data_IF_781045283824
#
_entry.id   IF_781045283824
#
_cell.length_a   1.000
_cell.length_b   1.000
_cell.length_c   1.000
_cell.angle_alpha   90.00
_cell.angle_beta   90.00
_cell.angle_gamma   90.00
#
_symmetry.space_group_name_H-M   'P 1'
#
loop_
_entity.id
_entity.type
_entity.pdbx_description
1 polymer ?
#
# COMPACT_ATOMS: atom_id res chain seq x y z
N UNK A 1 8.48 24.75 4.56
CA UNK A 1 9.36 24.49 5.63
C UNK A 1 9.71 22.68 5.37
N UNK A 2 11.14 22.43 4.58
CA UNK A 2 11.32 21.11 4.42
C UNK A 2 10.68 20.20 5.80
N UNK A 3 10.22 19.40 4.72
CA UNK A 3 9.80 17.91 5.94
C UNK A 3 10.98 17.05 6.50
N UNK A 4 11.19 17.41 7.31
CA UNK A 4 12.30 16.64 8.16
C UNK A 4 12.12 15.16 8.29
N UNK A 5 11.03 14.84 8.56
CA UNK A 5 10.94 13.20 8.66
C UNK A 5 11.23 12.55 7.26
N UNK A 6 10.61 12.92 6.42
CA UNK A 6 10.96 12.32 5.08
C UNK A 6 12.96 12.58 4.86
N UNK A 7 13.47 13.60 5.11
CA UNK A 7 14.89 14.26 5.03
C UNK A 7 15.69 13.02 5.75
N UNK A 8 15.22 12.57 6.93
CA UNK A 8 15.79 12.11 8.27
C UNK A 8 15.19 10.65 7.65
N UNK A 9 14.76 10.13 6.93
CA UNK A 9 13.87 8.55 6.75
C UNK A 9 15.30 8.32 6.42
N UNK A 10 15.56 6.92 6.81
CA UNK A 10 16.68 5.84 6.57
C UNK A 10 16.53 4.77 5.75
N UNK A 11 16.54 6.08 4.27
CA UNK A 11 16.41 5.62 2.89
C UNK A 11 17.15 3.70 3.15
N UNK A 12 16.67 2.98 2.33
CA UNK A 12 17.30 1.58 1.57
C UNK A 12 18.04 2.16 0.94
N UNK A 13 19.57 1.60 0.66
CA UNK A 13 20.41 1.65 -0.83
C UNK A 13 19.87 1.21 -1.52
N UNK A 14 20.59 2.38 -2.83
CA UNK A 14 19.78 1.75 -4.00
C UNK A 14 20.84 0.35 -4.59
N UNK A 15 19.56 -0.68 -5.17
CA UNK A 15 19.89 -1.93 -5.69
C UNK A 15 21.50 -1.99 -6.48
N UNK A 16 22.12 -2.89 -5.95
CA UNK A 16 23.82 -2.44 -6.98
C UNK A 16 24.72 -1.59 -6.19
N UNK A 17 24.60 -0.51 -5.25
CA UNK A 17 25.37 0.44 -4.85
C UNK A 17 25.27 0.54 -3.60
N UNK A 18 25.83 1.02 -2.77
CA UNK A 18 25.95 1.37 -1.38
C UNK A 18 25.34 2.60 -1.20
N UNK A 19 24.98 3.74 -1.81
CA UNK A 19 24.41 4.53 -2.29
C UNK A 19 23.12 4.63 -1.26
N UNK A 20 22.60 5.77 -0.49
CA UNK A 20 21.27 5.96 0.72
C UNK A 20 21.26 7.01 -0.05
N UNK A 21 19.47 7.12 -1.19
CA UNK A 21 19.27 8.33 -1.40
C UNK A 21 18.51 9.26 -0.05
N UNK A 22 19.01 10.30 -0.34
CA UNK A 22 17.83 11.18 0.50
C UNK A 22 16.63 12.04 -0.06
N UNK A 23 15.99 12.10 0.29
CA UNK A 23 14.83 13.22 0.30
C UNK A 23 14.66 14.35 0.49
N UNK A 24 14.50 15.22 -0.65
CA UNK A 24 14.34 16.83 -0.38
C UNK A 24 13.68 17.19 -1.51
N UNK A 25 12.24 18.35 -0.34
CA UNK A 25 11.40 18.41 -1.32
C UNK A 25 10.12 17.48 -1.88
N UNK A 26 10.85 17.37 -3.36
CA UNK A 26 9.72 16.48 -4.31
C UNK A 26 10.54 15.84 -5.17
N UNK A 27 11.53 15.30 -4.52
CA UNK A 27 12.40 14.23 -5.42
C UNK A 27 13.92 13.72 -4.17
N UNK A 28 14.05 12.68 -4.90
CA UNK A 28 15.34 12.10 -4.27
C UNK A 28 16.82 12.36 -4.83
N UNK A 29 17.59 12.83 -3.75
CA UNK A 29 19.05 13.75 -4.20
C UNK A 29 20.19 11.81 -4.21
N UNK A 30 20.48 11.52 -5.26
CA UNK A 30 21.52 10.72 -5.79
C UNK A 30 22.67 10.91 -5.20
N UNK A 31 23.83 11.01 -5.14
CA UNK A 31 25.40 11.43 -5.26
C UNK A 31 25.32 13.45 -5.48
N UNK A 32 24.45 14.27 -4.80
CA UNK A 32 24.00 15.14 -4.68
C UNK A 32 23.06 15.52 -6.08
N UNK A 33 23.01 14.84 -7.02
CA UNK A 33 22.28 14.94 -8.23
C UNK A 33 20.91 14.76 -7.68
N UNK A 34 19.83 15.82 -8.25
CA UNK A 34 18.40 15.85 -8.25
C UNK A 34 17.83 14.45 -8.71
N UNK A 35 17.36 13.57 -8.74
CA UNK A 35 15.99 12.59 -9.43
C UNK A 35 14.85 12.63 -9.10
N UNK A 36 14.25 12.08 -9.95
CA UNK A 36 12.32 11.80 -9.57
C UNK A 36 12.42 11.36 -8.25
N UNK A 37 10.60 11.49 -7.90
CA UNK A 37 10.88 10.84 -6.67
C UNK A 37 9.92 9.79 -6.28
N UNK A 38 10.87 8.79 -7.42
CA UNK A 38 10.65 7.40 -7.50
C UNK A 38 11.62 7.03 -7.48
N UNK A 39 11.88 5.39 -6.63
CA UNK A 39 12.91 4.67 -6.46
C UNK A 39 12.65 2.95 -7.12
N UNK A 40 13.54 2.19 -7.96
CA UNK A 40 12.75 0.85 -7.87
C UNK A 40 13.93 0.05 -7.48
N UNK A 41 13.46 -0.91 -6.38
CA UNK A 41 13.91 -1.80 -5.40
C UNK A 41 14.51 -3.10 -5.96
N UNK A 42 13.37 -3.23 -6.93
CA UNK A 42 13.37 -4.90 -7.27
C UNK A 42 13.67 -4.46 -9.25
N UNK A 43 14.11 -5.81 -9.97
CA UNK A 43 13.57 -5.96 -11.38
C UNK A 43 12.45 -6.80 -11.66
N UNK A 44 11.06 -6.09 -11.68
CA UNK A 44 10.43 -7.55 -11.92
C UNK A 44 9.71 -7.94 -13.46
N UNK A 45 10.19 -9.17 -13.05
CA UNK A 45 9.51 -10.40 -14.17
C UNK A 45 8.24 -10.60 -13.56
N UNK A 46 7.19 -9.82 -13.49
CA UNK A 46 5.61 -10.32 -13.18
C UNK A 46 4.89 -10.68 -14.74
N UNK A 47 4.12 -11.64 -14.37
CA UNK A 47 2.85 -12.00 -15.16
C UNK A 47 1.68 -10.93 -15.05
N UNK A 48 1.91 -10.63 -13.52
CA UNK A 48 0.78 -8.53 -13.74
C UNK A 48 1.08 -7.47 -14.49
N UNK A 49 0.57 -7.64 -15.53
CA UNK A 49 0.78 -6.57 -17.10
C UNK A 49 0.45 -5.08 -16.24
N UNK A 50 0.72 -4.16 -16.87
CA UNK A 50 0.06 -2.47 -17.02
C UNK A 50 -1.21 -2.44 -17.62
N UNK A 51 -1.79 -3.71 -18.81
CA UNK A 51 -3.27 -3.94 -19.04
C UNK A 51 -3.93 -4.13 -17.87
N UNK A 52 -3.72 -5.25 -17.33
CA UNK A 52 -4.48 -6.03 -16.13
C UNK A 52 -4.80 -4.58 -14.99
N UNK A 53 -3.65 -3.71 -14.79
CA UNK A 53 -4.23 -2.33 -13.89
C UNK A 53 -5.08 -1.97 -14.59
N UNK A 54 -4.98 -1.64 -15.94
CA UNK A 54 -5.40 -0.63 -16.69
C UNK A 54 -7.31 -1.29 -16.56
N UNK A 55 -7.22 -2.29 -16.78
CA UNK A 55 -8.46 -3.09 -16.43
C UNK A 55 -9.34 -2.92 -15.24
N UNK A 56 -8.54 -3.59 -14.22
CA UNK A 56 -8.56 -3.45 -12.93
C UNK A 56 -9.29 -2.26 -12.48
N UNK A 57 -8.47 -0.99 -13.05
CA UNK A 57 -9.22 0.45 -12.65
C UNK A 57 -10.51 0.72 -13.57
N UNK A 58 -10.04 0.54 -14.77
CA UNK A 58 -12.09 0.79 -15.67
C UNK A 58 -12.78 0.33 -15.22
N UNK A 59 -12.65 -0.89 -14.56
CA UNK A 59 -13.93 -2.27 -13.58
C UNK A 59 -14.07 -1.45 -12.27
N UNK A 60 -13.28 -1.04 -11.74
CA UNK A 60 -13.48 -0.46 -10.60
C UNK A 60 -13.84 0.97 -10.41
N UNK A 61 -14.31 1.41 -11.88
CA UNK A 61 -14.86 3.16 -12.32
C UNK A 61 -13.58 4.23 -11.95
N UNK A 62 -12.67 3.64 -12.18
CA UNK A 62 -11.41 4.85 -11.98
C UNK A 62 -11.23 5.26 -10.34
N UNK A 63 -11.66 4.36 -9.43
CA UNK A 63 -11.71 4.57 -8.10
C UNK A 63 -13.04 5.63 -7.74
N UNK A 64 -14.50 5.46 -8.87
CA UNK A 64 -15.33 6.25 -8.46
C UNK A 64 -16.32 5.05 -8.02
N UNK A 65 -16.11 4.31 -7.98
CA UNK A 65 -16.93 3.01 -7.75
C UNK A 65 -17.11 2.93 -6.07
N UNK A 66 -18.74 2.91 -5.37
CA UNK A 66 -19.09 3.38 -3.66
C UNK A 66 -18.39 2.15 -3.03
N UNK A 67 -18.22 1.65 -3.49
CA UNK A 67 -17.73 -0.04 -2.27
C UNK A 67 -15.78 1.08 -2.45
N UNK A 68 -15.35 1.48 -3.22
CA UNK A 68 -13.44 1.98 -3.30
C UNK A 68 -14.11 3.27 -2.46
N UNK A 69 -14.58 3.82 -3.01
CA UNK A 69 -14.76 5.28 -2.07
C UNK A 69 -15.05 5.04 -0.47
N UNK A 70 -15.99 3.72 -0.40
CA UNK A 70 -16.47 3.42 1.36
C UNK A 70 -15.06 2.71 1.93
N UNK A 71 -14.25 2.05 0.62
CA UNK A 71 -12.69 1.32 1.36
C UNK A 71 -12.13 2.32 1.80
N UNK A 72 -11.60 3.74 0.83
CA UNK A 72 -10.57 4.06 0.87
C UNK A 72 -11.33 5.02 2.46
N UNK A 73 -12.33 5.53 2.14
CA UNK A 73 -13.02 5.85 3.84
C UNK A 73 -12.41 5.70 5.36
N UNK A 74 -12.79 4.60 5.26
CA UNK A 74 -12.49 3.34 6.11
C UNK A 74 -11.07 3.43 6.45
N UNK A 75 -10.36 3.39 5.28
CA UNK A 75 -8.68 3.50 5.37
C UNK A 75 -8.41 5.06 6.56
N UNK A 76 -8.81 5.73 5.78
CA UNK A 76 -8.35 7.02 6.31
C UNK A 76 -9.15 7.24 8.10
N UNK A 77 -10.16 6.27 8.18
CA UNK A 77 -10.56 6.84 9.37
C UNK A 77 -9.63 6.06 10.67
N UNK A 78 -9.36 4.84 10.15
CA UNK A 78 -7.76 4.14 10.41
C UNK A 78 -7.46 5.04 11.62
N UNK A 79 -6.30 5.70 10.73
CA UNK A 79 -5.46 6.77 10.65
C UNK A 79 -5.89 8.19 11.07
N UNK A 80 -6.91 8.62 11.28
CA UNK A 80 -7.50 10.00 11.72
C UNK A 80 -6.50 10.39 13.27
N UNK A 81 -6.10 9.55 13.87
CA UNK A 81 -5.17 9.97 15.40
C UNK A 81 -3.74 10.21 14.78
N UNK A 82 -3.47 8.99 14.14
CA UNK A 82 -1.91 9.36 13.41
C UNK A 82 -1.65 10.56 12.30
N UNK A 83 -2.80 11.16 11.94
CA UNK A 83 -2.73 12.52 11.44
C UNK A 83 -2.84 13.74 12.09
N UNK A 84 -2.69 13.36 12.97
CA UNK A 84 -2.13 14.81 14.41
C UNK A 84 -1.07 15.12 14.64
N UNK A 85 -0.51 14.19 13.79
CA UNK A 85 1.00 13.69 14.65
C UNK A 85 1.71 14.23 13.11
N UNK A 86 2.47 15.80 13.20
CA UNK A 86 2.96 15.89 11.82
C UNK A 86 4.21 15.02 11.73
N UNK A 87 4.91 14.67 12.62
CA UNK A 87 6.13 13.73 12.66
C UNK A 87 6.06 12.05 12.34
N UNK A 88 4.09 11.82 12.17
CA UNK A 88 3.79 10.53 11.63
C UNK A 88 4.36 10.44 10.19
N UNK A 89 4.54 9.06 9.82
CA UNK A 89 5.04 8.69 8.56
C UNK A 89 4.14 7.43 8.32
N UNK A 90 3.35 7.67 6.96
CA UNK A 90 2.69 6.59 6.45
C UNK A 90 3.14 5.83 5.47
N UNK A 91 2.92 4.20 5.25
CA UNK A 91 3.09 3.98 4.04
C UNK A 91 1.60 3.07 3.25
N UNK A 92 1.87 3.38 2.11
CA UNK A 92 0.31 2.83 1.31
C UNK A 92 1.09 1.69 0.56
N UNK A 93 0.81 0.29 0.46
CA UNK A 93 1.54 -0.80 0.14
C UNK A 93 0.44 -0.64 -1.38
N UNK A 94 0.77 -1.34 -2.64
CA UNK A 94 0.16 -1.29 -3.74
C UNK A 94 -0.78 0.12 -4.20
N UNK A 95 -0.19 1.29 -4.29
CA UNK A 95 -1.18 2.67 -4.54
C UNK A 95 -1.08 2.80 -5.87
N UNK A 96 -1.59 1.87 -6.51
CA UNK A 96 -1.57 1.93 -7.75
C UNK A 96 -1.61 2.68 -8.48
N UNK A 97 -2.82 3.91 -8.70
CA UNK A 97 -2.59 5.03 -8.97
C UNK A 97 -3.21 6.23 -8.71
N UNK A 98 -2.92 5.74 -7.06
CA UNK A 98 -2.67 7.09 -6.20
C UNK A 98 -4.17 7.90 -5.68
N UNK A 99 -5.09 7.08 -5.92
CA UNK A 99 -6.38 7.09 -5.73
C UNK A 99 -6.55 7.53 -3.58
N UNK A 100 -5.66 6.37 -2.93
CA UNK A 100 -6.10 6.64 -1.84
C UNK A 100 -4.91 7.79 -1.17
N UNK A 101 -3.86 7.68 -1.98
CA UNK A 101 -2.97 9.04 -1.65
C UNK A 101 -3.23 9.84 -1.71
N UNK A 102 -3.91 10.38 -2.80
CA UNK A 102 -4.59 11.61 -2.83
C UNK A 102 -5.53 11.94 -2.09
N UNK A 103 -5.94 10.92 -1.83
CA UNK A 103 -7.50 11.36 -0.78
C UNK A 103 -6.63 11.78 0.44
N UNK A 104 -5.53 10.97 0.75
CA UNK A 104 -4.33 11.20 2.42
C UNK A 104 -4.04 12.66 2.20
N UNK A 105 -3.55 13.00 1.24
CA UNK A 105 -2.79 14.68 1.31
C UNK A 105 -3.86 15.42 1.08
N UNK A 106 -5.24 15.15 0.54
CA UNK A 106 -6.55 16.11 0.56
C UNK A 106 -6.94 16.47 2.11
N UNK A 107 -7.00 15.12 2.70
CA UNK A 107 -7.82 15.30 4.10
C UNK A 107 -6.92 15.04 5.58
N UNK A 108 -5.66 14.96 5.03
CA UNK A 108 -4.29 15.13 6.21
C UNK A 108 -2.92 15.58 5.66
N UNK A 109 -3.25 17.17 5.53
CA UNK A 109 -2.14 17.94 4.17
C UNK A 109 -0.57 17.95 5.19
N UNK A 110 -1.00 17.69 6.44
CA UNK A 110 0.57 17.37 7.14
C UNK A 110 1.15 16.11 7.48
N UNK A 111 0.26 14.82 7.17
CA UNK A 111 0.79 13.78 6.79
C UNK A 111 1.81 13.67 5.78
N UNK A 112 3.17 12.77 6.33
CA UNK A 112 4.09 12.09 5.59
C UNK A 112 4.01 10.93 5.54
N UNK A 113 3.46 10.84 4.05
CA UNK A 113 3.46 9.09 3.65
C UNK A 113 4.22 9.17 2.13
N UNK A 114 5.13 8.06 2.06
CA UNK A 114 5.37 6.61 0.99
C UNK A 114 4.55 6.18 0.51
N UNK A 115 3.93 6.05 -0.74
CA UNK A 115 3.57 5.44 -1.67
C UNK A 115 4.46 4.03 -2.26
N UNK A 116 3.99 2.76 -2.27
CA UNK A 116 4.44 1.74 -2.94
C UNK A 116 3.67 0.87 -3.85
N UNK A 117 4.68 -0.10 -4.59
CA UNK A 117 3.62 -0.91 -5.79
C UNK A 117 4.76 -1.69 -5.95
N UNK A 118 4.23 -2.70 -6.58
CA UNK A 118 5.15 -3.86 -6.82
C UNK A 118 5.63 -3.66 -8.70
N UNK A 119 4.11 -2.93 -9.19
CA UNK A 119 4.93 -2.69 -10.57
C UNK A 119 5.34 -1.30 -10.68
N UNK A 120 6.26 -1.05 -11.34
CA UNK A 120 7.01 -0.18 -11.94
C UNK A 120 6.24 1.20 -12.75
N UNK A 121 5.68 0.76 -13.36
CA UNK A 121 5.06 1.68 -14.51
C UNK A 121 3.62 2.35 -14.30
N UNK A 122 2.96 2.00 -13.48
CA UNK A 122 1.77 3.13 -12.58
C UNK A 122 2.48 3.94 -12.01
N UNK A 123 3.32 3.63 -10.89
CA UNK A 123 3.88 4.31 -9.99
C UNK A 123 5.12 5.62 -11.01
N UNK A 124 5.32 5.04 -12.01
CA UNK A 124 6.24 6.27 -13.34
C UNK A 124 4.73 7.23 -13.81
N UNK A 125 4.00 6.94 -13.87
CA UNK A 125 2.47 7.86 -13.94
C UNK A 125 2.49 8.72 -13.09
N UNK A 126 2.33 8.13 -11.87
CA UNK A 126 2.21 8.64 -10.52
C UNK A 126 2.96 9.71 -10.14
N UNK A 127 4.10 9.54 -10.24
CA UNK A 127 5.22 10.16 -9.94
C UNK A 127 5.11 11.55 -10.28
N UNK A 128 4.17 11.63 -11.58
CA UNK A 128 4.26 13.35 -12.61
C UNK A 128 3.11 13.73 -11.46
N UNK A 129 1.73 12.81 -11.08
CA UNK A 129 0.85 13.61 -10.35
C UNK A 129 1.21 14.00 -9.36
N UNK A 130 1.94 13.27 -8.00
CA UNK A 130 2.05 13.31 -6.88
C UNK A 130 3.92 13.53 -6.76
N UNK A 131 3.92 14.70 -7.31
CA UNK A 131 6.01 14.64 -6.97
C UNK A 131 5.97 15.18 -6.00
N UNK A 132 5.63 15.41 -4.73
CA UNK A 132 5.89 15.48 -3.22
C UNK A 132 5.64 14.58 -2.16
N UNK A 133 5.12 13.11 -3.08
CA UNK A 133 5.13 11.45 -2.43
C UNK A 133 6.39 10.95 -2.82
N UNK A 134 7.48 10.75 -1.89
CA UNK A 134 8.16 9.70 -2.86
C UNK A 134 7.60 8.12 -2.57
N UNK A 135 8.17 7.63 -3.88
CA UNK A 135 7.30 6.17 -4.54
C UNK A 135 8.67 5.31 -4.62
N UNK A 136 8.10 4.08 -4.01
CA UNK A 136 9.13 2.76 -3.59
C UNK A 136 7.99 2.17 -4.88
N UNK A 137 9.29 1.24 -5.92
CA UNK A 137 9.09 -0.25 -6.32
C UNK A 137 9.66 -1.02 -5.86
N UNK A 138 8.80 -2.15 -5.28
CA UNK A 138 9.45 -3.17 -4.65
C UNK A 138 8.83 -4.34 -4.40
N UNK A 139 8.86 -5.83 -4.07
CA UNK A 139 8.05 -6.63 -3.55
C UNK A 139 7.67 -6.95 -2.07
N UNK A 140 6.84 -6.73 -1.60
CA UNK A 140 6.33 -7.00 0.05
C UNK A 140 7.42 -8.33 0.32
N UNK A 141 7.28 -9.27 -0.26
CA UNK A 141 8.19 -10.13 -0.36
C UNK A 141 9.29 -10.21 0.49
N UNK A 142 10.23 -8.84 0.02
CA UNK A 142 11.54 -8.96 0.04
C UNK A 142 11.55 -7.59 0.40
N UNK A 143 10.50 -6.94 1.25
CA UNK A 143 10.56 -5.15 1.68
C UNK A 143 11.92 -4.74 2.24
N UNK A 144 12.19 -3.73 1.62
CA UNK A 144 13.56 -2.86 1.69
C UNK A 144 14.03 -2.40 2.88
N UNK A 145 12.31 -1.58 3.33
CA UNK A 145 12.34 -1.21 4.47
C UNK A 145 12.90 -1.52 5.78
N UNK A 146 13.66 -0.37 6.88
CA UNK A 146 14.02 -0.62 8.17
C UNK A 146 13.00 -0.73 9.04
N UNK A 147 13.80 -1.39 9.76
CA UNK A 147 12.95 -2.36 11.05
C UNK A 147 12.22 -0.81 11.52
N UNK A 148 11.36 -0.90 12.21
CA UNK A 148 10.60 -0.05 13.06
C UNK A 148 10.75 1.48 12.34
N UNK A 149 10.18 1.76 11.07
CA UNK A 149 10.66 3.06 10.26
C UNK A 149 9.22 3.83 10.03
N UNK A 150 8.41 2.96 9.90
CA UNK A 150 6.84 3.96 9.67
C UNK A 150 6.37 3.89 11.34
N UNK A 151 4.99 4.82 11.13
CA UNK A 151 4.22 4.64 12.30
C UNK A 151 2.64 4.60 11.91
N UNK A 152 2.95 4.00 10.28
CA UNK A 152 1.33 3.19 9.86
C UNK A 152 1.41 2.43 8.70
N UNK A 153 0.43 1.96 8.51
CA UNK A 153 0.68 0.46 6.76
C UNK A 153 -0.75 1.04 6.57
N UNK A 154 -1.20 1.27 5.40
CA UNK A 154 -2.28 0.76 4.20
C UNK A 154 -1.94 -0.08 3.40
N UNK A 155 -2.65 -1.39 3.54
CA UNK A 155 -3.03 -1.99 2.21
C UNK A 155 -4.16 -2.44 1.74
N UNK A 156 -4.64 -1.55 1.15
CA UNK A 156 -6.19 -2.20 0.31
C UNK A 156 -6.11 -3.20 -1.03
N UNK A 157 -6.52 -4.49 -1.30
CA UNK A 157 -6.33 -5.38 -2.11
C UNK A 157 -4.60 -6.11 -2.10
N UNK A 158 -4.18 -6.06 -1.61
CA UNK A 158 -2.77 -6.09 -2.61
C UNK A 158 -2.03 -8.29 -1.51
N UNK A 159 -2.97 -8.23 -0.53
CA UNK A 159 -2.35 -9.75 0.00
C UNK A 159 -2.74 -10.48 -1.04
N UNK A 160 -4.17 -10.86 -1.29
CA UNK A 160 -4.60 -11.77 -2.90
C UNK A 160 -3.62 -12.11 -3.39
N UNK A 161 -2.73 -11.01 -4.14
CA UNK A 161 -1.84 -11.01 -4.84
C UNK A 161 0.07 -12.23 -4.61
N UNK A 162 -0.38 -12.37 -3.65
CA UNK A 162 1.21 -12.22 -3.13
C UNK A 162 0.92 -14.02 -2.46
N UNK A 163 1.60 -14.78 -3.33
CA UNK A 163 1.74 -16.36 -2.46
C UNK A 163 1.93 -16.50 -1.56
N UNK A 164 2.95 -15.91 -1.34
CA UNK A 164 3.55 -16.05 0.41
C UNK A 164 3.25 -14.76 1.79
N UNK A 165 1.74 -14.72 1.60
CA UNK A 165 1.11 -13.33 2.02
C UNK A 165 1.51 -13.60 3.53
N UNK A 166 1.69 -14.67 4.63
CA UNK A 166 2.38 -14.57 5.61
C UNK A 166 3.57 -14.27 5.98
N UNK A 167 4.37 -14.76 4.63
CA UNK A 167 5.52 -13.13 4.99
C UNK A 167 5.60 -11.91 4.60
N UNK A 168 4.75 -11.52 3.77
CA UNK A 168 4.48 -10.33 3.19
C UNK A 168 4.35 -9.67 4.92
N UNK A 169 3.10 -10.19 5.64
CA UNK A 169 2.28 -9.56 6.81
C UNK A 169 3.76 -9.67 7.94
N UNK A 170 4.56 -10.51 7.80
CA UNK A 170 5.73 -10.51 8.50
C UNK A 170 6.49 -9.04 8.44
N UNK A 171 6.83 -8.87 7.26
CA UNK A 171 7.22 -7.64 7.16
C UNK A 171 6.65 -6.29 7.21
N UNK A 172 5.49 -5.91 7.14
CA UNK A 172 4.78 -5.39 7.59
C UNK A 172 4.75 -4.80 9.16
N UNK A 173 4.58 -6.05 9.54
CA UNK A 173 4.98 -6.19 11.53
C UNK A 173 6.43 -5.48 11.87
N UNK A 174 7.32 -6.01 11.10
CA UNK A 174 8.67 -5.40 11.23
C UNK A 174 8.60 -4.17 11.02
N UNK A 175 8.66 -3.53 9.86
CA UNK A 175 8.03 -2.42 9.48
C UNK A 175 7.99 -1.33 10.29
N UNK A 176 6.81 -1.79 11.02
CA UNK A 176 5.79 -0.64 11.88
C UNK A 176 6.76 -0.94 13.38
N UNK A 177 6.61 0.36 13.88
CA UNK A 177 7.51 1.03 14.84
C UNK A 177 6.09 -0.02 16.36
N UNK A 178 6.76 0.00 17.48
CA UNK A 178 6.02 -0.04 18.24
C UNK A 178 4.83 0.61 18.56
N UNK A 179 3.46 0.38 18.48
CA UNK A 179 2.45 1.28 18.64
C UNK A 179 1.68 1.84 17.05
N UNK A 180 2.49 1.49 16.39
CA UNK A 180 2.21 1.33 15.21
C UNK A 180 0.80 0.62 14.35
N UNK A 181 -0.03 1.42 13.68
CA UNK A 181 -1.33 1.08 13.08
C UNK A 181 -1.27 0.30 11.90
N UNK A 182 -1.52 -0.80 11.46
CA UNK A 182 -2.29 -1.34 9.91
C UNK A 182 -3.59 -1.54 10.03
N UNK A 183 -3.92 -0.78 8.81
CA UNK A 183 -4.96 -1.07 7.93
C UNK A 183 -4.81 -2.13 6.79
N UNK A 184 -5.64 -3.12 6.55
CA UNK A 184 -5.61 -4.05 5.38
C UNK A 184 -7.33 -4.30 5.06
N UNK A 185 -7.07 -4.11 4.14
CA UNK A 185 -8.68 -4.97 2.83
C UNK A 185 -8.06 -6.10 2.43
N UNK A 186 -8.83 -7.01 1.98
CA UNK A 186 -8.64 -8.28 1.25
C UNK A 186 -10.55 -9.12 0.95
N UNK A 187 -10.79 -9.20 -0.09
CA UNK A 187 -11.69 -9.76 -0.87
C UNK A 187 -11.92 -10.97 0.23
N UNK A 188 -13.10 -10.67 0.36
CA UNK A 188 -14.11 -11.67 1.31
C UNK A 188 -14.45 -12.98 1.23
N UNK A 189 -15.04 -14.08 1.38
CA UNK A 189 -15.47 -15.16 0.80
C UNK A 189 -14.74 -16.43 -0.51
N UNK A 190 -13.82 -17.20 0.16
CA UNK A 190 -13.18 -18.61 -0.68
C UNK A 190 -14.31 -19.02 -1.59
N UNK A 191 -15.81 -19.55 -1.12
CA UNK A 191 -16.54 -19.90 -1.96
C UNK A 191 -16.94 -19.09 -3.01
N UNK A 192 -16.65 -17.80 -3.16
CA UNK A 192 -17.03 -16.75 -3.81
C UNK A 192 -15.73 -16.21 -4.94
N UNK A 193 -14.84 -17.55 -4.96
CA UNK A 193 -13.40 -17.38 -5.75
C UNK A 193 -13.71 -17.78 -7.02
N UNK A 194 -13.43 -16.82 -8.64
CA UNK A 194 -14.32 -17.02 -9.44
C UNK A 194 -13.00 -16.95 -11.01
N UNK A 195 -13.82 -16.92 -12.07
CA UNK A 195 -12.63 -16.87 -12.68
C UNK A 195 -12.03 -15.01 -13.25
N UNK A 196 -13.06 -14.58 -12.30
CA UNK A 196 -12.28 -13.15 -12.25
C UNK A 196 -11.59 -12.94 -11.31
N UNK A 197 -11.20 -13.82 -10.24
CA UNK A 197 -10.00 -13.73 -9.13
C UNK A 197 -8.74 -14.25 -9.82
N UNK A 198 -8.70 -15.39 -11.13
CA UNK A 198 -7.77 -15.96 -11.76
C UNK A 198 -7.56 -14.74 -13.15
N UNK A 199 -8.32 -13.86 -13.66
CA UNK A 199 -8.27 -13.29 -14.75
C UNK A 199 -7.01 -11.93 -13.34
N UNK A 200 -7.65 -11.61 -12.40
CA UNK A 200 -6.87 -10.48 -11.48
C UNK A 200 -5.62 -11.22 -11.04
N UNK A 201 -5.36 -12.45 -11.06
CA UNK A 201 -4.37 -13.15 -10.60
C UNK A 201 -4.28 -13.30 -9.30
N UNK A 202 -5.43 -13.28 -8.61
CA UNK A 202 -5.25 -13.59 -6.86
C UNK A 202 -5.06 -15.21 -6.90
N UNK A 203 -4.43 -15.47 -5.58
CA UNK A 203 -3.95 -16.68 -5.30
C UNK A 203 -5.27 -17.23 -4.42
N UNK A 204 -6.28 -16.48 -3.59
CA UNK A 204 -7.02 -16.66 -2.81
C UNK A 204 -8.33 -15.43 -2.36
N UNK A 205 -9.27 -15.68 -1.94
CA UNK A 205 -9.85 -15.58 -0.91
C UNK A 205 -10.10 -15.27 0.06
N UNK A 206 -10.54 -14.70 0.89
CA UNK A 206 -10.34 -14.73 2.53
C UNK A 206 -11.70 -14.79 3.44
N UNK A 207 -11.69 -15.64 4.69
CA UNK A 207 -12.83 -15.31 5.34
C UNK A 207 -12.20 -14.59 6.49
N UNK A 208 -12.99 -14.25 7.62
CA UNK A 208 -12.42 -13.24 8.39
C UNK A 208 -11.96 -13.72 9.40
N UNK A 209 -11.90 -15.13 9.73
CA UNK A 209 -11.39 -15.93 10.73
C UNK A 209 -9.63 -15.96 10.34
N UNK A 210 -9.91 -16.32 9.19
CA UNK A 210 -8.76 -16.67 8.28
C UNK A 210 -7.72 -15.88 8.16
N UNK A 211 -8.54 -14.53 7.72
CA UNK A 211 -7.27 -13.60 7.28
C UNK A 211 -6.90 -13.15 9.25
N UNK A 212 -8.12 -12.87 9.82
CA UNK A 212 -7.51 -12.72 11.68
C UNK A 212 -6.10 -13.64 12.25
N UNK A 213 -6.46 -15.04 11.29
CA UNK A 213 -5.18 -15.61 12.35
C UNK A 213 -3.93 -15.39 11.62
N UNK A 214 -4.23 -15.15 10.33
CA UNK A 214 -2.38 -14.48 9.55
C UNK A 214 -2.17 -13.73 10.62
N UNK A 215 -2.99 -12.46 10.47
CA UNK A 215 -2.44 -11.38 11.09
C UNK A 215 -2.31 -12.23 12.43
N UNK A 216 -3.01 -12.27 13.70
CA UNK A 216 -2.46 -12.54 14.96
C UNK A 216 -1.02 -13.13 14.66
N UNK A 217 -1.33 -14.43 13.84
CA UNK A 217 0.18 -15.07 13.69
C UNK A 217 1.53 -14.40 13.25
N UNK A 218 1.44 -12.93 12.41
CA UNK A 218 2.39 -12.01 12.04
C UNK A 218 3.13 -11.02 13.29
N UNK A 219 2.28 -11.44 14.69
CA UNK A 219 2.32 -10.94 15.89
C UNK A 219 1.89 -9.47 16.00
N UNK A 220 0.26 -8.94 14.92
CA UNK A 220 -0.60 -8.03 15.25
C UNK A 220 -1.66 -7.80 16.54
N UNK A 221 -1.76 -7.29 17.55
CA UNK A 221 -2.90 -7.11 17.83
C UNK A 221 -4.25 -6.82 16.55
N UNK A 222 -5.51 -7.09 16.82
CA UNK A 222 -6.71 -6.94 16.07
C UNK A 222 -6.97 -5.81 16.77
N UNK A 223 -7.16 -4.57 16.40
CA UNK A 223 -8.05 -3.53 17.19
C UNK A 223 -10.02 -3.95 16.61
N UNK A 224 -10.02 -3.73 15.34
CA UNK A 224 -11.33 -3.64 14.55
C UNK A 224 -11.04 -4.84 13.53
N UNK A 225 -12.16 -5.54 13.08
CA UNK A 225 -12.18 -6.29 11.78
C UNK A 225 -13.95 -6.44 11.77
N UNK A 226 -14.53 -6.33 10.01
CA UNK A 226 -15.55 -5.56 9.75
C UNK A 226 -15.46 -6.48 8.23
N UNK A 227 -17.03 -6.75 7.84
CA UNK A 227 -16.80 -6.85 5.91
C UNK A 227 -17.35 -5.29 5.72
N UNK A 228 -16.65 -4.77 4.71
CA UNK A 228 -17.13 -4.13 3.98
C UNK A 228 -18.43 -4.50 2.80
N UNK A 229 -19.54 -3.60 2.76
CA UNK A 229 -19.86 -4.29 1.84
C UNK A 229 -21.10 -5.58 2.21
N UNK A 230 -21.21 -5.71 3.54
CA UNK A 230 -22.31 -6.64 3.48
C UNK A 230 -23.59 -6.72 3.15
N UNK A 231 -24.18 -5.46 3.49
CA UNK A 231 -25.65 -5.87 3.15
C UNK A 231 -25.98 -5.64 1.41
N UNK A 232 -24.82 -5.79 0.50
CA UNK A 232 -24.75 -6.24 -1.01
C UNK A 232 -24.30 -7.55 -0.78
N UNK A 233 -23.79 -8.41 -0.06
CA UNK A 233 -23.51 -10.17 0.09
C UNK A 233 -24.85 -10.62 -0.68
N UNK A 234 -26.25 -10.50 -0.24
CA UNK A 234 -26.54 -11.57 -1.02
C UNK A 234 -26.92 -10.88 -2.76
N UNK A 235 -26.29 -10.33 -3.09
CA UNK A 235 -26.70 -10.30 -4.27
C UNK A 235 -25.66 -10.69 -5.58
N UNK A 236 -24.21 -11.07 -4.69
CA UNK A 236 -23.32 -11.80 -5.43
C UNK A 236 -23.51 -13.14 -5.54
N UNK A 237 -25.07 -13.75 -4.73
CA UNK A 237 -25.41 -15.17 -4.76
C UNK A 237 -26.21 -15.28 -6.04
N UNK A 238 -27.00 -14.26 -6.62
CA UNK A 238 -27.82 -14.40 -7.21
C UNK A 238 -27.35 -14.17 -8.56
N UNK A 239 -26.21 -13.77 -9.36
CA UNK A 239 -25.66 -14.01 -10.77
C UNK A 239 -25.04 -15.27 -10.58
#
# INVERSE_FOLDING_TARGET
MTNSVLSDFPWPSIPGTNEKPNWKDDGFLIKGEKHVNLICYNQTDSNWSEHLTELHEQEAGNGQHSIDIASRHLALSSFRKLANNDEALLLEVGCSSGYLLQDFQKYFPNLNIIGSDYLAEPLKKLSIHCPKIPLLQFDLQNCPLPDDSVDGVVALNVLEHIEKDELALKHLYRILKPGGVMHIEVPAGQNLYDIYDEYLLHHRRYSLMGIEAKVKGAGFKILNSTHLGFSIYPAFWAV
#
